data_IF_060674472544
#
_entry.id   IF_060674472544
#
_cell.length_a   1.000
_cell.length_b   1.000
_cell.length_c   1.000
_cell.angle_alpha   90.00
_cell.angle_beta   90.00
_cell.angle_gamma   90.00
#
_symmetry.space_group_name_H-M   'P 1'
#
loop_
_entity.id
_entity.type
_entity.pdbx_description
1 polymer ?
#
# COMPACT_ATOMS: atom_id res chain seq x y z
N UNK A 1 77.53 -25.91 13.28
CA UNK A 1 77.37 -25.12 12.08
C UNK A 1 76.08 -25.59 11.09
N UNK A 2 75.03 -24.52 11.92
CA UNK A 2 73.77 -25.34 11.00
C UNK A 2 73.75 -24.17 9.39
N UNK A 3 73.75 -24.74 8.55
CA UNK A 3 73.18 -24.43 7.30
C UNK A 3 71.63 -23.46 7.32
N UNK A 4 71.59 -22.58 7.22
CA UNK A 4 70.10 -22.26 7.18
C UNK A 4 70.02 -22.29 5.19
N UNK A 5 69.05 -22.80 5.60
CA UNK A 5 68.84 -22.55 3.71
C UNK A 5 68.02 -21.68 3.55
N UNK A 6 68.85 -20.31 3.09
CA UNK A 6 67.69 -19.23 2.99
C UNK A 6 67.30 -19.73 1.26
N UNK A 7 66.23 -20.15 1.40
CA UNK A 7 64.84 -20.35 0.25
C UNK A 7 65.00 -18.73 -0.72
N UNK A 8 65.82 -18.91 -1.84
CA UNK A 8 65.93 -17.41 -2.74
C UNK A 8 64.32 -17.30 -3.20
N UNK A 9 63.53 -16.15 -2.65
CA UNK A 9 62.65 -15.84 -3.04
C UNK A 9 62.47 -15.75 -4.84
N UNK A 10 61.54 -16.10 -5.31
CA UNK A 10 61.59 -15.59 -6.69
C UNK A 10 61.37 -14.56 -6.84
N UNK A 11 62.05 -14.01 -8.48
CA UNK A 11 61.83 -12.15 -8.71
C UNK A 11 60.22 -11.68 -9.05
N UNK A 12 59.51 -12.63 -8.88
CA UNK A 12 58.19 -12.27 -9.15
C UNK A 12 57.88 -12.04 -7.49
N UNK A 13 57.92 -12.40 -6.67
CA UNK A 13 57.74 -12.62 -5.30
C UNK A 13 58.58 -11.69 -4.41
N UNK A 14 59.65 -10.62 -4.94
CA UNK A 14 60.30 -9.58 -5.07
C UNK A 14 59.71 -8.51 -5.65
N UNK A 15 59.32 -8.49 -6.68
CA UNK A 15 58.54 -7.48 -7.34
C UNK A 15 57.46 -6.69 -6.25
N UNK A 16 58.03 -4.99 -6.31
CA UNK A 16 56.82 -4.13 -6.17
C UNK A 16 55.32 -4.76 -6.77
N UNK A 17 55.39 -4.74 -7.79
CA UNK A 17 53.53 -5.21 -8.23
C UNK A 17 53.11 -6.59 -7.93
N UNK A 18 54.19 -7.68 -7.35
CA UNK A 18 53.54 -8.74 -6.84
C UNK A 18 52.19 -9.05 -6.89
N UNK A 19 51.07 -8.26 -6.06
CA UNK A 19 49.54 -8.77 -6.52
C UNK A 19 48.86 -8.16 -7.54
N UNK A 20 49.68 -7.14 -8.69
CA UNK A 20 49.19 -6.89 -9.95
C UNK A 20 49.15 -8.33 -10.89
N UNK A 21 50.41 -8.83 -10.56
CA UNK A 21 50.92 -9.85 -11.58
C UNK A 21 50.58 -11.23 -11.30
N UNK A 22 50.34 -11.47 -9.60
CA UNK A 22 49.33 -12.55 -9.28
C UNK A 22 48.15 -12.14 -10.33
N UNK A 23 47.31 -10.95 -9.77
CA UNK A 23 45.88 -11.33 -10.64
C UNK A 23 45.87 -11.05 -11.73
N UNK A 24 46.64 -10.69 -12.56
CA UNK A 24 46.63 -10.57 -14.36
C UNK A 24 47.04 -12.63 -14.97
N UNK A 25 48.13 -13.05 -13.84
CA UNK A 25 48.11 -14.09 -13.87
C UNK A 25 46.60 -15.72 -13.40
N UNK A 26 46.02 -14.74 -12.81
CA UNK A 26 44.67 -15.49 -12.39
C UNK A 26 43.67 -15.45 -13.38
N UNK A 27 43.20 -13.84 -13.63
CA UNK A 27 42.37 -13.53 -14.89
C UNK A 27 42.84 -14.71 -16.07
N UNK A 28 43.89 -15.02 -16.00
CA UNK A 28 44.01 -15.95 -17.43
C UNK A 28 45.18 -15.32 -18.57
N UNK A 29 45.65 -14.08 -18.49
CA UNK A 29 46.86 -13.73 -19.07
C UNK A 29 47.98 -14.40 -19.20
N UNK A 30 48.36 -14.22 -20.62
CA UNK A 30 49.45 -15.16 -20.97
C UNK A 30 51.13 -14.28 -20.40
N UNK A 31 51.53 -15.39 -19.72
CA UNK A 31 52.92 -14.72 -18.70
C UNK A 31 53.61 -13.76 -19.86
N UNK A 32 53.79 -13.90 -21.30
CA UNK A 32 54.37 -13.04 -22.23
C UNK A 32 53.89 -11.60 -22.03
N UNK A 33 51.89 -11.63 -22.34
CA UNK A 33 51.40 -10.25 -22.16
C UNK A 33 52.23 -9.57 -20.97
N UNK A 34 52.18 -10.07 -19.29
CA UNK A 34 52.02 -9.92 -18.21
C UNK A 34 54.05 -9.39 -18.23
N UNK A 35 54.61 -10.30 -18.64
CA UNK A 35 56.13 -9.31 -19.21
C UNK A 35 56.30 -8.28 -19.97
N UNK A 36 55.51 -8.29 -20.81
CA UNK A 36 55.42 -7.11 -21.97
C UNK A 36 55.05 -6.20 -21.29
N UNK A 37 53.46 -6.24 -20.44
CA UNK A 37 52.95 -5.24 -19.45
C UNK A 37 53.74 -4.34 -18.64
N UNK A 38 54.69 -5.35 -17.68
CA UNK A 38 55.40 -5.24 -16.51
C UNK A 38 56.76 -3.76 -17.18
N UNK A 39 57.31 -4.46 -18.59
CA UNK A 39 58.20 -3.59 -18.95
C UNK A 39 58.09 -2.29 -19.98
N UNK A 40 56.50 -2.10 -19.90
CA UNK A 40 56.29 -0.92 -21.00
C UNK A 40 55.66 -0.10 -20.05
N UNK A 41 54.88 -0.46 -18.71
CA UNK A 41 54.27 0.05 -17.55
C UNK A 41 55.04 0.47 -16.13
N UNK A 42 56.02 0.00 -15.82
CA UNK A 42 56.32 -0.14 -14.36
C UNK A 42 58.01 -0.02 -14.68
N UNK A 43 58.72 -0.59 -15.88
CA UNK A 43 59.91 -0.71 -16.33
C UNK A 43 60.97 -1.60 -15.68
N UNK A 44 59.83 -2.56 -15.54
CA UNK A 44 60.49 -3.74 -14.65
C UNK A 44 60.57 -5.19 -15.64
N UNK A 45 61.03 -6.01 -15.12
CA UNK A 45 61.92 -6.94 -16.43
C UNK A 45 61.91 -8.08 -15.58
N UNK A 46 60.69 -8.65 -15.62
CA UNK A 46 60.54 -9.74 -15.10
C UNK A 46 60.58 -10.77 -16.45
N UNK A 47 61.03 -11.77 -16.53
CA UNK A 47 60.77 -12.90 -17.80
C UNK A 47 59.77 -14.09 -18.14
N UNK A 48 58.89 -13.91 -19.03
CA UNK A 48 58.02 -14.74 -19.18
C UNK A 48 58.06 -15.79 -18.96
N UNK A 49 59.43 -16.42 -18.84
CA UNK A 49 59.40 -17.92 -18.34
C UNK A 49 59.46 -17.86 -16.60
N UNK A 50 60.21 -16.71 -15.90
CA UNK A 50 60.42 -16.93 -15.12
C UNK A 50 58.50 -17.01 -14.30
N UNK A 51 57.88 -16.03 -14.85
CA UNK A 51 56.17 -16.02 -14.62
C UNK A 51 55.80 -17.07 -15.13
N UNK A 52 56.19 -17.94 -16.20
CA UNK A 52 55.56 -19.04 -16.87
C UNK A 52 55.82 -20.43 -15.20
N UNK A 53 56.87 -19.88 -14.70
CA UNK A 53 57.13 -21.50 -13.86
C UNK A 53 56.61 -20.91 -12.34
N UNK A 54 56.03 -19.53 -12.21
CA UNK A 54 55.77 -18.88 -11.29
C UNK A 54 54.46 -19.35 -11.41
N UNK A 55 53.22 -19.46 -12.39
CA UNK A 55 52.36 -19.65 -12.68
C UNK A 55 52.08 -21.25 -12.54
N UNK A 56 52.95 -21.99 -12.83
CA UNK A 56 52.89 -23.63 -12.92
C UNK A 56 52.99 -24.10 -11.56
N UNK A 57 53.80 -23.49 -10.58
CA UNK A 57 54.13 -23.73 -9.25
C UNK A 57 53.33 -23.18 -8.02
N UNK A 58 52.77 -21.82 -8.13
CA UNK A 58 52.37 -21.07 -6.81
C UNK A 58 50.74 -20.71 -7.58
N UNK A 59 50.11 -20.66 -8.79
CA UNK A 59 48.97 -20.44 -9.02
C UNK A 59 48.19 -21.68 -9.66
N UNK A 60 47.27 -22.18 -8.78
CA UNK A 60 46.30 -23.22 -8.51
C UNK A 60 45.00 -22.94 -9.22
N UNK A 61 45.39 -22.43 -11.04
CA UNK A 61 44.53 -21.65 -11.90
C UNK A 61 43.51 -22.07 -11.94
N UNK A 62 43.16 -23.58 -12.21
CA UNK A 62 41.88 -24.31 -11.90
C UNK A 62 40.89 -24.59 -10.76
N UNK A 63 41.55 -24.20 -9.76
CA UNK A 63 40.83 -23.98 -8.54
C UNK A 63 40.17 -22.50 -8.16
N UNK A 64 40.83 -21.37 -8.75
CA UNK A 64 40.26 -20.18 -8.76
C UNK A 64 39.38 -19.93 -10.40
N UNK A 65 39.13 -20.70 -11.25
CA UNK A 65 38.45 -20.59 -12.10
C UNK A 65 36.99 -21.14 -11.74
N UNK A 66 37.39 -22.34 -10.75
CA UNK A 66 35.94 -22.99 -10.23
C UNK A 66 35.47 -22.30 -9.10
N UNK A 67 35.99 -21.67 -8.22
CA UNK A 67 35.50 -20.84 -7.51
C UNK A 67 34.49 -19.95 -8.06
N UNK A 68 35.03 -18.86 -9.19
CA UNK A 68 34.29 -17.86 -10.17
C UNK A 68 33.06 -18.77 -10.33
N UNK A 69 32.95 -19.52 -10.52
CA UNK A 69 31.77 -20.02 -11.70
C UNK A 69 30.76 -20.05 -10.18
N UNK A 70 31.21 -20.77 -9.14
CA UNK A 70 30.26 -20.93 -8.54
C UNK A 70 29.86 -20.23 -7.54
N UNK A 71 30.47 -19.39 -7.26
CA UNK A 71 30.11 -17.82 -6.87
C UNK A 71 28.92 -16.75 -7.78
N UNK A 72 29.24 -17.20 -9.19
CA UNK A 72 28.45 -16.87 -10.36
C UNK A 72 26.98 -17.53 -10.34
N UNK A 73 26.90 -18.75 -9.69
CA UNK A 73 25.90 -19.75 -10.11
C UNK A 73 24.99 -19.59 -8.63
N UNK A 74 26.38 -19.10 -7.35
CA UNK A 74 25.17 -18.72 -5.68
C UNK A 74 24.18 -17.18 -6.16
N UNK A 75 25.36 -16.45 -7.15
CA UNK A 75 24.29 -15.23 -7.33
C UNK A 75 23.44 -15.13 -7.72
N UNK A 76 22.63 -15.39 -9.23
CA UNK A 76 21.99 -16.31 -9.70
C UNK A 76 21.12 -16.92 -8.75
N UNK A 77 21.05 -17.76 -8.17
CA UNK A 77 20.11 -18.80 -7.16
C UNK A 77 19.43 -17.97 -6.32
N UNK A 78 20.38 -16.57 -5.68
CA UNK A 78 19.76 -15.63 -5.05
C UNK A 78 18.63 -14.32 -4.79
N UNK A 79 19.21 -13.74 -6.14
CA UNK A 79 18.00 -13.02 -7.14
C UNK A 79 16.77 -13.34 -7.39
N UNK A 80 16.82 -14.92 -8.33
CA UNK A 80 16.17 -15.56 -8.44
C UNK A 80 14.84 -15.83 -7.17
N UNK A 81 15.51 -16.25 -5.94
CA UNK A 81 14.62 -16.59 -4.87
C UNK A 81 14.49 -15.14 -4.48
N UNK A 82 14.60 -14.14 -4.70
CA UNK A 82 14.19 -12.74 -4.13
C UNK A 82 13.12 -12.37 -4.98
N UNK A 83 13.38 -12.50 -6.43
CA UNK A 83 12.42 -12.17 -7.43
C UNK A 83 10.77 -13.02 -6.69
N UNK A 84 10.80 -14.63 -6.79
CA UNK A 84 9.97 -15.03 -6.31
C UNK A 84 9.13 -14.81 -4.79
N UNK A 85 9.97 -14.50 -4.13
CA UNK A 85 9.96 -14.04 -2.64
C UNK A 85 8.67 -13.06 -2.77
N UNK A 86 9.18 -11.38 -3.59
CA UNK A 86 8.54 -10.19 -3.73
C UNK A 86 7.27 -10.84 -4.53
N UNK A 87 7.19 -11.47 -5.51
CA UNK A 87 6.06 -11.81 -6.31
C UNK A 87 5.25 -12.17 -5.53
N UNK A 88 5.00 -13.30 -4.67
CA UNK A 88 4.50 -14.12 -3.54
C UNK A 88 3.89 -12.85 -2.57
N UNK A 89 4.53 -12.08 -1.97
CA UNK A 89 4.66 -10.78 -0.76
C UNK A 89 3.00 -9.97 -1.56
N UNK A 90 3.95 -9.09 -3.06
CA UNK A 90 2.78 -8.44 -3.67
C UNK A 90 1.47 -8.98 -4.22
N UNK A 91 1.49 -10.46 -4.06
CA UNK A 91 0.31 -10.74 -4.88
C UNK A 91 -0.80 -10.98 -3.02
N UNK A 92 -0.11 -11.38 -2.23
CA UNK A 92 -0.97 -11.54 -0.59
C UNK A 92 -1.02 -9.78 -0.37
N UNK A 93 -0.09 -8.99 -0.40
CA UNK A 93 -0.72 -7.52 -0.21
C UNK A 93 -1.95 -7.45 -1.14
N UNK A 94 -2.09 -7.30 -2.09
CA UNK A 94 -3.28 -6.80 -3.01
C UNK A 94 -4.77 -8.11 -2.64
N UNK A 95 -4.69 -9.10 -2.12
CA UNK A 95 -5.24 -9.63 -1.60
C UNK A 95 -5.91 -9.12 0.26
N UNK A 96 -5.26 -8.90 -0.03
CA UNK A 96 -4.91 -7.68 1.67
C UNK A 96 -6.27 -7.10 1.49
N UNK A 97 -5.54 -6.15 0.91
CA UNK A 97 -6.63 -4.65 0.29
C UNK A 97 -8.23 -5.04 -0.56
N UNK A 98 -8.05 -6.02 -1.27
CA UNK A 98 -9.50 -6.34 -2.11
C UNK A 98 -10.54 -6.62 -0.70
N UNK A 99 -9.90 -7.94 0.36
CA UNK A 99 -10.95 -8.44 1.52
C UNK A 99 -11.20 -6.95 2.36
N UNK A 100 -10.40 -6.04 2.71
CA UNK A 100 -10.43 -4.98 3.20
C UNK A 100 -11.47 -3.85 2.92
N UNK A 101 -11.51 -3.29 1.84
CA UNK A 101 -12.26 -2.71 0.84
C UNK A 101 -13.94 -3.56 0.91
N UNK A 102 -14.02 -5.24 0.24
CA UNK A 102 -15.19 -5.43 0.43
C UNK A 102 -15.93 -5.58 2.12
N UNK A 103 -15.15 -5.82 2.75
CA UNK A 103 -15.31 -5.44 4.25
C UNK A 103 -16.32 -3.80 4.41
N UNK A 104 -15.42 -2.92 3.79
CA UNK A 104 -15.93 -1.16 3.75
C UNK A 104 -17.02 -0.86 3.45
N UNK A 105 -17.38 -1.68 2.40
CA UNK A 105 -18.46 -1.39 0.96
C UNK A 105 -19.60 -2.29 1.85
N UNK A 106 -19.66 -3.86 2.40
CA UNK A 106 -20.67 -3.95 3.14
C UNK A 106 -20.92 -3.52 4.39
N UNK A 107 -20.09 -2.80 5.05
CA UNK A 107 -20.54 -2.21 6.32
C UNK A 107 -21.28 -0.36 5.73
N UNK A 108 -20.64 -0.12 4.84
CA UNK A 108 -21.35 1.50 4.38
C UNK A 108 -22.89 0.38 3.33
N UNK A 109 -23.20 -0.34 2.65
CA UNK A 109 -24.38 -1.00 2.60
C UNK A 109 -25.44 -1.06 4.04
N UNK A 110 -24.48 -1.51 4.57
CA UNK A 110 -26.02 -1.69 6.13
C UNK A 110 -26.12 -0.75 6.98
N UNK A 111 -24.94 0.46 6.60
CA UNK A 111 -25.39 2.02 7.04
C UNK A 111 -26.69 2.92 6.88
N UNK A 112 -26.33 2.61 4.69
CA UNK A 112 -27.49 3.22 3.95
C UNK A 112 -28.51 2.40 4.59
N UNK A 113 -29.22 1.26 4.56
CA UNK A 113 -30.92 0.82 4.60
C UNK A 113 -30.74 0.82 5.78
N UNK A 114 -29.95 0.95 7.06
CA UNK A 114 -29.83 1.48 8.58
C UNK A 114 -31.08 2.71 8.42
N UNK A 115 -30.13 3.94 7.93
CA UNK A 115 -30.35 5.33 7.74
C UNK A 115 -31.80 5.14 6.71
N UNK A 116 -32.01 4.58 5.71
CA UNK A 116 -33.73 4.28 4.98
C UNK A 116 -34.59 4.06 6.06
N UNK A 117 -34.07 3.34 6.80
CA UNK A 117 -35.41 2.44 7.65
C UNK A 117 -35.30 3.97 8.61
N UNK A 118 -34.59 4.29 9.14
CA UNK A 118 -34.76 5.33 10.25
C UNK A 118 -35.99 6.73 9.87
N UNK A 119 -35.11 7.17 8.44
CA UNK A 119 -35.81 8.33 7.98
C UNK A 119 -37.22 8.13 7.57
N UNK A 120 -37.58 7.05 6.78
CA UNK A 120 -39.21 6.25 6.81
C UNK A 120 -39.80 6.31 7.96
N UNK A 121 -39.27 5.97 9.56
CA UNK A 121 -39.91 6.11 10.74
C UNK A 121 -40.08 7.56 10.97
N UNK A 122 -39.52 8.38 10.98
CA UNK A 122 -39.22 10.00 11.56
C UNK A 122 -40.21 10.23 10.23
N UNK A 123 -40.43 10.20 8.91
CA UNK A 123 -41.07 10.62 8.37
C UNK A 123 -42.77 9.98 8.36
N UNK A 124 -42.99 9.29 9.12
CA UNK A 124 -44.57 8.40 9.43
C UNK A 124 -44.71 9.39 10.51
N UNK A 125 -43.87 9.72 11.84
CA UNK A 125 -44.18 10.34 12.67
C UNK A 125 -44.48 11.47 12.03
N UNK A 126 -43.61 12.83 11.61
CA UNK A 126 -43.88 13.94 10.89
C UNK A 126 -45.43 13.78 10.36
N UNK A 127 -45.66 12.96 9.63
CA UNK A 127 -46.90 12.47 8.95
C UNK A 127 -48.71 12.82 10.14
N UNK A 128 -48.18 11.57 11.10
CA UNK A 128 -48.84 11.78 12.10
C UNK A 128 -48.96 13.09 13.27
N UNK A 129 -47.87 13.87 13.12
CA UNK A 129 -47.62 15.23 13.96
C UNK A 129 -48.11 16.49 12.48
N UNK A 130 -48.25 16.12 11.65
CA UNK A 130 -49.28 17.32 10.75
C UNK A 130 -50.50 16.74 10.67
N UNK A 131 -50.53 15.64 11.08
CA UNK A 131 -52.50 15.32 10.78
C UNK A 131 -52.85 15.22 12.17
N UNK A 132 -52.47 15.31 13.38
CA UNK A 132 -52.29 16.00 14.63
C UNK A 132 -52.78 17.43 14.79
N UNK A 133 -51.84 18.13 14.05
CA UNK A 133 -51.97 19.98 14.08
C UNK A 133 -53.04 20.35 13.57
N UNK A 134 -53.38 19.93 12.64
CA UNK A 134 -54.38 20.32 11.37
C UNK A 134 -55.49 19.99 12.05
N UNK A 135 -56.14 19.35 13.02
CA UNK A 135 -57.07 19.23 13.98
C UNK A 135 -57.45 20.38 14.90
N UNK A 136 -58.36 20.95 14.59
CA UNK A 136 -59.02 22.01 15.61
C UNK A 136 -59.96 21.12 16.97
N UNK A 137 -59.69 21.20 18.04
CA UNK A 137 -60.75 20.75 19.03
C UNK A 137 -61.56 21.94 19.16
N UNK A 138 -63.14 21.63 19.22
CA UNK A 138 -63.75 22.41 19.76
C UNK A 138 -64.04 22.06 21.28
N UNK A 139 -64.02 23.25 21.87
CA UNK A 139 -63.84 22.90 23.53
C UNK A 139 -65.09 23.20 23.73
N UNK A 140 -65.82 23.47 23.59
CA UNK A 140 -67.21 24.06 23.89
C UNK A 140 -67.97 23.34 24.92
N UNK A 141 -68.02 23.85 26.11
CA UNK A 141 -68.83 23.07 26.98
C UNK A 141 -70.06 23.17 26.89
N UNK A 142 -70.66 22.16 26.24
CA UNK A 142 -71.95 22.14 26.12
C UNK A 142 -72.23 21.05 27.22
N UNK A 143 -73.64 20.60 27.69
CA UNK A 143 -73.79 19.05 28.77
C UNK A 143 -74.43 18.46 27.37
N UNK A 144 -73.84 17.45 27.91
CA UNK A 144 -73.93 15.95 27.30
C UNK A 144 -75.44 15.51 26.97
N UNK A 145 -75.69 15.84 25.26
CA UNK A 145 -77.06 15.84 24.76
C UNK A 145 -76.79 14.14 23.93
N UNK A 146 -77.84 13.12 24.31
CA UNK A 146 -78.14 11.99 23.69
C UNK A 146 -78.00 11.94 22.13
N UNK A 147 -78.73 12.85 21.94
CA UNK A 147 -78.94 13.02 20.40
C UNK A 147 -77.94 13.36 19.42
N UNK A 148 -77.44 14.10 20.15
CA UNK A 148 -75.75 14.80 19.88
C UNK A 148 -74.13 13.70 20.18
N UNK A 149 -74.56 12.63 20.28
CA UNK A 149 -73.16 11.31 20.37
C UNK A 149 -72.55 11.01 19.54
N UNK A 150 -73.11 11.47 18.23
CA UNK A 150 -71.86 11.61 16.99
C UNK A 150 -70.73 12.51 17.35
N UNK A 151 -71.42 13.70 17.74
CA UNK A 151 -70.32 14.94 18.04
C UNK A 151 -69.25 14.51 19.18
N UNK A 152 -69.97 14.41 20.13
CA UNK A 152 -68.92 13.91 20.61
C UNK A 152 -68.20 12.46 20.97
N UNK A 153 -68.19 11.41 19.92
CA UNK A 153 -67.63 10.57 19.90
C UNK A 153 -66.67 11.06 18.70
N UNK A 154 -66.83 11.72 17.19
CA UNK A 154 -65.88 12.74 16.95
C UNK A 154 -65.31 13.88 17.79
N UNK A 155 -65.30 14.67 18.61
CA UNK A 155 -64.53 15.09 19.42
C UNK A 155 -63.44 14.60 20.70
N UNK A 156 -63.69 12.99 20.25
CA UNK A 156 -62.92 12.48 21.31
C UNK A 156 -62.40 11.76 20.40
N UNK A 157 -62.05 11.59 19.18
CA UNK A 157 -61.52 10.72 18.40
C UNK A 157 -60.66 11.56 18.01
N UNK A 158 -60.52 13.39 17.54
CA UNK A 158 -59.91 14.35 17.41
C UNK A 158 -58.91 14.80 18.80
N UNK A 159 -59.63 13.94 19.93
CA UNK A 159 -58.36 14.42 21.22
C UNK A 159 -57.22 12.98 21.15
N UNK A 160 -57.96 12.16 20.61
CA UNK A 160 -57.16 10.53 21.16
C UNK A 160 -55.89 10.78 19.75
N UNK A 161 -55.99 11.58 18.51
CA UNK A 161 -55.20 12.23 17.23
C UNK A 161 -54.47 12.89 17.82
N UNK A 162 -54.54 13.91 18.73
CA UNK A 162 -53.64 15.09 19.06
C UNK A 162 -52.80 14.16 20.29
N UNK A 163 -53.16 13.40 21.50
CA UNK A 163 -52.87 12.84 21.94
C UNK A 163 -51.32 11.68 21.35
N UNK A 164 -51.51 11.15 20.40
CA UNK A 164 -50.77 10.71 19.42
C UNK A 164 -50.03 11.20 19.04
N UNK A 165 -50.30 12.46 18.28
CA UNK A 165 -49.07 13.34 18.06
C UNK A 165 -48.14 13.59 18.86
N UNK A 166 -48.99 14.11 20.03
CA UNK A 166 -47.95 14.35 20.93
C UNK A 166 -46.60 13.06 21.49
N UNK A 167 -47.54 11.97 21.37
CA UNK A 167 -46.40 10.91 22.03
C UNK A 167 -45.45 10.41 20.92
N UNK A 168 -45.84 10.92 19.14
CA UNK A 168 -44.89 10.71 18.21
C UNK A 168 -44.27 11.92 17.92
N UNK A 169 -44.40 13.04 18.77
CA UNK A 169 -42.92 14.66 19.18
C UNK A 169 -41.98 13.70 19.86
N UNK A 170 -42.39 13.11 21.39
CA UNK A 170 -41.76 12.90 22.25
C UNK A 170 -40.52 11.51 21.52
N UNK A 171 -41.45 10.40 20.67
CA UNK A 171 -40.68 9.04 19.87
C UNK A 171 -39.69 9.81 18.94
N UNK A 172 -40.21 10.77 18.13
CA UNK A 172 -39.12 11.47 17.09
C UNK A 172 -38.46 12.20 17.86
N UNK A 173 -38.19 13.13 19.06
CA UNK A 173 -36.75 13.38 19.95
C UNK A 173 -36.30 12.27 20.78
N UNK A 174 -36.71 11.01 20.67
CA UNK A 174 -35.87 9.83 21.17
C UNK A 174 -34.95 9.03 20.21
N UNK A 175 -35.45 9.55 19.03
CA UNK A 175 -34.61 8.80 17.67
C UNK A 175 -34.01 9.54 17.37
N UNK A 176 -34.08 10.87 17.78
CA UNK A 176 -32.84 11.91 17.35
C UNK A 176 -31.90 12.47 18.27
N UNK A 177 -31.89 12.23 19.54
CA UNK A 177 -31.69 12.18 20.94
C UNK A 177 -30.60 10.93 21.32
N UNK A 178 -30.98 10.06 20.47
CA UNK A 178 -30.42 8.90 21.15
C UNK A 178 -28.89 8.78 20.33
N UNK A 179 -28.56 10.00 19.98
CA UNK A 179 -26.98 10.53 19.33
C UNK A 179 -26.14 11.17 20.78
N UNK A 180 -25.84 9.97 21.18
CA UNK A 180 -24.69 10.20 22.27
C UNK A 180 -23.64 9.41 21.18
N UNK A 181 -24.08 9.24 19.40
CA UNK A 181 -22.72 9.00 18.95
C UNK A 181 -21.92 10.22 19.13
N UNK A 182 -20.85 10.27 19.91
CA UNK A 182 -19.57 10.58 19.67
C UNK A 182 -19.04 9.89 17.87
N UNK A 183 -19.62 10.99 17.19
CA UNK A 183 -18.85 11.39 16.28
C UNK A 183 -17.71 11.27 15.53
N UNK A 184 -16.70 10.25 16.19
CA UNK A 184 -15.04 10.50 15.86
C UNK A 184 -14.78 10.45 14.59
N UNK A 185 -15.28 11.71 13.84
CA UNK A 185 -14.84 12.12 12.72
C UNK A 185 -12.71 11.70 12.74
N UNK A 186 -12.85 10.49 13.45
CA UNK A 186 -11.29 10.75 12.70
C UNK A 186 -10.88 10.95 10.98
N UNK A 187 -10.15 12.26 10.79
CA UNK A 187 -10.18 12.48 10.25
C UNK A 187 -8.71 12.05 9.87
N UNK A 188 -8.59 11.21 8.92
CA UNK A 188 -7.47 10.14 8.48
C UNK A 188 -6.97 10.56 7.10
N UNK A 189 -7.60 11.71 6.76
CA UNK A 189 -7.01 12.45 5.43
C UNK A 189 -6.72 13.64 5.28
N UNK A 190 -5.14 13.45 6.24
CA UNK A 190 -4.41 14.76 5.98
C UNK A 190 -2.84 14.41 5.46
N UNK A 191 -3.31 13.08 4.46
CA UNK A 191 -1.87 12.60 4.07
C UNK A 191 -2.40 12.50 2.46
N UNK A 192 -3.30 12.61 2.25
CA UNK A 192 -3.13 12.97 0.51
C UNK A 192 -2.37 13.93 0.09
N UNK A 193 -1.46 14.39 -0.73
CA UNK A 193 -0.75 15.61 -0.80
C UNK A 193 -1.80 15.70 -2.42
N UNK A 194 -1.55 16.92 -2.24
CA UNK A 194 -2.98 18.08 -2.81
C UNK A 194 -2.41 18.04 -4.27
N UNK A 195 -1.24 17.70 -4.10
CA UNK A 195 -0.34 17.91 -5.78
C UNK A 195 -1.11 16.54 -6.85
N UNK A 196 -1.30 15.22 -6.23
CA UNK A 196 -2.00 14.32 -6.58
C UNK A 196 -3.33 14.29 -7.27
N UNK A 197 -4.31 14.98 -6.32
CA UNK A 197 -5.37 15.41 -6.74
C UNK A 197 -5.47 16.65 -7.87
N UNK A 198 -4.47 17.76 -8.08
CA UNK A 198 -4.39 18.54 -8.89
C UNK A 198 -4.08 17.89 -10.71
N UNK A 199 -2.87 16.77 -10.09
CA UNK A 199 -2.32 16.36 -11.70
C UNK A 199 -3.59 15.45 -12.23
N UNK A 200 -4.54 14.94 -11.39
CA UNK A 200 -6.07 14.29 -12.10
C UNK A 200 -6.80 15.26 -12.47
N UNK A 201 -7.31 16.00 -12.09
CA UNK A 201 -8.05 17.33 -12.60
C UNK A 201 -7.03 17.78 -13.73
N UNK A 202 -5.72 18.04 -14.08
CA UNK A 202 -5.39 18.43 -15.34
C UNK A 202 -5.55 17.36 -16.56
N UNK A 203 -5.53 16.63 -16.05
CA UNK A 203 -5.02 15.55 -17.01
C UNK A 203 -6.38 15.01 -17.80
N UNK A 204 -7.53 15.25 -16.59
CA UNK A 204 -8.90 14.90 -17.78
C UNK A 204 -9.45 16.80 -18.26
N UNK A 205 -8.76 17.40 -18.39
CA UNK A 205 -9.18 18.29 -19.20
C UNK A 205 -8.20 19.22 -20.60
N UNK A 206 -6.64 18.01 -20.39
CA UNK A 206 -6.25 18.54 -21.34
C UNK A 206 -5.99 17.55 -22.76
N UNK A 207 -7.52 18.05 -23.36
CA UNK A 207 -7.86 17.99 -24.58
C UNK A 207 -7.06 17.36 -26.19
N UNK A 208 -7.92 16.69 -27.01
CA UNK A 208 -7.48 17.80 -28.16
C UNK A 208 -8.76 18.09 -28.97
N UNK A 209 -8.91 19.22 -28.76
CA UNK A 209 -9.22 19.97 -30.47
C UNK A 209 -8.04 19.54 -31.59
N UNK A 210 -8.70 18.42 -32.18
CA UNK A 210 -8.62 18.86 -33.51
C UNK A 210 -10.25 19.29 -34.90
N UNK A 211 -9.57 20.66 -35.28
CA UNK A 211 -10.01 20.92 -36.96
C UNK A 211 -9.36 20.17 -37.54
N UNK A 212 -10.28 20.51 -39.01
CA UNK A 212 -10.40 20.60 -40.33
C UNK A 212 -11.37 20.41 -40.88
N UNK A 213 -11.90 21.14 -41.56
CA UNK A 213 -11.99 21.72 -42.80
C UNK A 213 -12.32 20.51 -44.02
N UNK A 214 -13.08 20.11 -44.52
CA UNK A 214 -13.77 20.74 -45.80
C UNK A 214 -15.31 20.65 -45.90
#
# INVERSE_FOLDING_TARGET
MVCVNMVRKSKVETSPHYNEIVDLLVAGYTPRYVSNYLSNEYNEKISYVTLHKYRKNNLNVKAAVKQKIIEKEKTKRREKSQKESQEKSAKAAEKGIAQEAEKQFQAQESLEVAADYRFKDIKKLDDLISQAESLKLDLDEQPYDPEKHDIYKEQKNKLKLKELGLKAIKLKYELIDDDETTVNIVNENNDFDDDLIEELINETHSKPETDSEE
#
